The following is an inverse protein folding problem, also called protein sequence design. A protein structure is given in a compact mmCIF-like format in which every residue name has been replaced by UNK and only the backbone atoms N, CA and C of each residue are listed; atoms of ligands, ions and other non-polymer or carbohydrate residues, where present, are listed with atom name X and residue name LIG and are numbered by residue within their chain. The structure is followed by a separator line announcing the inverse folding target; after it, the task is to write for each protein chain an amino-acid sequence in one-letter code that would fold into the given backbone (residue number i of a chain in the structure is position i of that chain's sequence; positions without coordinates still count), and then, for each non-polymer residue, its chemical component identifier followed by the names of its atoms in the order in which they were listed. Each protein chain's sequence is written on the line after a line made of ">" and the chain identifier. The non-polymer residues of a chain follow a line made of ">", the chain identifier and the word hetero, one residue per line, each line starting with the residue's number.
data_IF_517986757774
#
_entry.id   IF_517986757774
#
_cell.length_a   1.000
_cell.length_b   1.000
_cell.length_c   1.000
_cell.angle_alpha   90.00
_cell.angle_beta   90.00
_cell.angle_gamma   90.00
#
_symmetry.space_group_name_H-M   'P 1'
#
loop_
_entity.id
_entity.type
_entity.pdbx_description
1 polymer ?
#
# COMPACT_ATOMS: atom_id res chain seq x y z
N UNK A 1 9.77 34.85 7.33
CA UNK A 1 9.62 34.27 6.08
C UNK A 1 8.75 33.10 7.03
N UNK A 2 7.14 32.88 5.74
CA UNK A 2 5.81 32.58 6.40
C UNK A 2 5.91 31.15 6.92
N UNK A 3 7.45 30.35 6.35
CA UNK A 3 7.49 28.54 7.04
C UNK A 3 7.78 29.21 8.51
N UNK A 4 7.95 30.09 9.51
CA UNK A 4 8.48 30.39 10.80
C UNK A 4 7.49 30.64 11.27
N UNK A 5 6.30 31.21 11.17
CA UNK A 5 4.98 31.35 10.98
C UNK A 5 4.09 30.25 11.84
N UNK A 6 4.38 29.41 10.70
CA UNK A 6 3.73 28.09 10.56
C UNK A 6 4.19 27.20 11.58
N UNK A 7 5.54 27.45 11.91
CA UNK A 7 6.41 26.04 12.89
C UNK A 7 5.90 26.61 14.22
N UNK A 8 5.95 28.55 14.77
CA UNK A 8 5.42 28.82 15.96
C UNK A 8 3.88 28.77 16.33
N UNK A 9 2.97 28.33 15.36
CA UNK A 9 2.12 27.75 15.64
C UNK A 9 1.70 26.51 15.92
N UNK A 10 2.46 25.75 15.33
CA UNK A 10 2.22 24.34 15.39
C UNK A 10 1.27 23.29 14.37
N UNK A 11 1.54 24.02 13.26
CA UNK A 11 0.75 23.70 11.91
C UNK A 11 2.05 23.22 11.12
N UNK A 12 3.39 23.09 11.36
CA UNK A 12 4.05 22.25 10.63
C UNK A 12 3.35 20.46 10.55
N UNK A 13 3.93 20.46 9.40
CA UNK A 13 3.78 18.78 9.10
C UNK A 13 4.48 18.16 8.86
N UNK A 14 4.75 16.94 10.19
CA UNK A 14 5.71 16.22 10.34
C UNK A 14 5.15 14.89 10.53
N UNK A 15 4.50 14.21 9.83
CA UNK A 15 3.90 13.28 9.61
C UNK A 15 4.75 12.00 10.39
N UNK A 16 4.25 11.02 11.03
CA UNK A 16 5.01 10.06 11.72
C UNK A 16 5.55 8.99 11.13
N UNK A 17 6.94 8.53 11.73
CA UNK A 17 7.21 7.25 10.50
C UNK A 17 7.28 6.00 11.19
N UNK A 18 6.48 4.99 10.30
CA UNK A 18 6.18 3.86 10.49
C UNK A 18 7.13 2.57 10.19
N UNK A 19 7.90 2.33 11.41
CA UNK A 19 8.60 1.22 11.46
C UNK A 19 8.95 -0.56 11.10
N UNK A 20 7.78 -0.57 11.31
CA UNK A 20 7.20 -1.90 11.26
C UNK A 20 6.25 -2.43 10.30
N UNK A 21 5.53 -3.68 9.95
CA UNK A 21 4.20 -3.59 8.79
C UNK A 21 3.17 -3.30 9.86
N UNK A 22 2.68 -2.23 8.83
CA UNK A 22 0.69 -1.78 9.76
C UNK A 22 0.10 -3.00 10.13
N UNK A 23 0.33 -3.04 11.32
CA UNK A 23 -0.64 -3.93 12.74
C UNK A 23 -1.10 -2.67 13.34
N UNK A 24 -1.73 -4.15 13.93
CA UNK A 24 -2.75 -3.86 15.65
C UNK A 24 -1.73 -3.19 16.58
N UNK A 25 -0.17 -3.85 16.68
CA UNK A 25 0.31 -3.04 17.40
C UNK A 25 2.06 -2.94 16.56
N UNK A 26 2.45 -1.70 16.23
CA UNK A 26 3.71 -1.34 15.28
C UNK A 26 4.54 -0.61 15.93
N UNK A 27 5.47 -0.43 15.46
CA UNK A 27 6.31 0.71 16.19
C UNK A 27 6.72 2.02 15.17
N UNK A 28 6.18 3.54 16.14
CA UNK A 28 5.65 4.66 15.56
C UNK A 28 7.01 5.71 15.98
N UNK A 29 7.94 5.97 15.11
CA UNK A 29 9.33 7.40 15.79
C UNK A 29 9.69 6.19 17.05
N UNK A 30 9.99 5.12 16.69
CA UNK A 30 11.40 4.39 17.60
C UNK A 30 9.90 3.66 18.96
N UNK A 31 8.60 3.82 18.82
CA UNK A 31 7.52 3.60 19.79
C UNK A 31 6.93 2.58 19.90
N UNK A 32 6.79 1.76 20.36
CA UNK A 32 5.52 0.81 20.68
C UNK A 32 4.20 1.51 20.56
N UNK A 33 3.31 1.53 19.52
CA UNK A 33 2.29 2.09 19.56
C UNK A 33 0.97 1.09 18.94
N UNK A 34 -0.21 1.25 19.31
CA UNK A 34 -1.14 1.11 19.02
C UNK A 34 -1.85 1.75 17.44
N UNK A 35 -2.17 0.98 16.82
CA UNK A 35 -2.70 1.50 15.42
C UNK A 35 -3.94 1.68 15.60
N UNK A 36 -4.46 2.90 15.55
CA UNK A 36 -5.86 3.39 15.37
C UNK A 36 -6.49 4.40 14.19
N UNK A 37 -4.90 4.52 13.79
CA UNK A 37 -4.48 5.30 12.43
C UNK A 37 -4.47 4.88 11.07
N UNK A 38 -5.38 3.93 10.29
CA UNK A 38 -4.95 3.27 9.16
C UNK A 38 -6.15 2.77 8.64
N UNK A 39 -6.13 2.61 7.12
CA UNK A 39 -7.37 2.23 6.66
C UNK A 39 -6.98 0.49 5.83
N UNK A 40 -6.39 -0.10 7.08
CA UNK A 40 -5.78 -1.76 7.07
C UNK A 40 -7.24 -1.99 7.50
N UNK A 41 -8.79 -1.94 7.36
CA UNK A 41 -9.66 -2.51 8.01
C UNK A 41 -9.59 -3.68 8.20
N UNK A 42 -9.11 -4.72 7.27
CA UNK A 42 -9.20 -5.88 7.44
C UNK A 42 -7.93 -7.05 7.37
N UNK A 43 -6.67 -5.95 7.85
CA UNK A 43 -5.72 -6.30 7.98
C UNK A 43 -4.67 -7.05 6.73
N UNK A 44 -5.38 -6.89 5.62
CA UNK A 44 -5.09 -7.72 4.63
C UNK A 44 -3.35 -7.27 4.02
N UNK A 45 -2.97 -6.10 4.74
CA UNK A 45 -1.70 -5.57 4.32
C UNK A 45 -0.70 -7.17 5.31
N UNK A 46 -0.87 -7.28 5.74
CA UNK A 46 0.06 -8.64 6.57
C UNK A 46 -0.72 -9.86 6.46
N UNK A 47 -1.72 -9.67 5.50
CA UNK A 47 -2.26 -11.24 5.58
C UNK A 47 -1.30 -12.56 4.45
N UNK A 48 -0.69 -14.09 5.16
CA UNK A 48 0.22 -14.56 4.55
C UNK A 48 -0.21 -14.80 3.25
N UNK A 49 -1.33 -14.96 3.13
CA UNK A 49 -1.84 -15.40 1.38
C UNK A 49 -1.45 -14.28 0.36
N UNK A 50 -1.80 -12.83 0.88
CA UNK A 50 -1.50 -11.68 -0.03
C UNK A 50 -0.12 -11.43 0.06
N UNK A 51 0.80 -11.68 0.81
CA UNK A 51 2.85 -11.39 0.97
C UNK A 51 2.99 -12.48 0.00
N UNK A 52 2.56 -13.90 -0.04
CA UNK A 52 3.20 -14.94 -0.62
C UNK A 52 2.47 -14.92 -1.91
N UNK A 53 1.30 -14.63 -2.35
CA UNK A 53 1.18 -14.31 -4.10
C UNK A 53 1.52 -13.09 -4.23
N UNK A 54 2.22 -12.05 -3.72
CA UNK A 54 3.16 -11.00 -4.20
C UNK A 54 4.29 -10.97 -4.45
N UNK A 55 4.67 -12.18 -4.24
CA UNK A 55 6.49 -12.80 -3.88
C UNK A 55 6.19 -13.09 -5.13
N UNK A 56 5.03 -14.48 -5.26
CA UNK A 56 4.93 -15.29 -6.15
C UNK A 56 4.96 -14.54 -7.68
N UNK A 57 4.56 -13.18 -7.55
CA UNK A 57 4.12 -12.53 -8.92
C UNK A 57 5.48 -11.50 -9.13
N UNK A 58 6.09 -11.26 -8.24
CA UNK A 58 7.10 -10.82 -8.40
C UNK A 58 8.51 -11.54 -9.04
N UNK A 59 8.48 -12.77 -8.71
CA UNK A 59 9.02 -14.04 -8.86
C UNK A 59 8.60 -14.23 -10.47
N UNK A 60 7.59 -14.14 -10.79
CA UNK A 60 7.20 -14.68 -12.19
C UNK A 60 7.04 -13.05 -13.23
N UNK A 61 6.69 -12.24 -12.85
CA UNK A 61 6.70 -11.00 -13.68
C UNK A 61 7.64 -9.87 -13.52
N UNK A 62 8.35 -10.26 -12.35
CA UNK A 62 9.46 -9.30 -11.95
C UNK A 62 8.83 -8.07 -11.54
N UNK A 63 9.93 -7.02 -11.14
CA UNK A 63 9.50 -5.90 -10.10
C UNK A 63 7.99 -4.90 -11.06
N UNK A 64 7.64 -4.38 -12.59
CA UNK A 64 6.79 -4.16 -13.07
C UNK A 64 6.75 -4.10 -14.29
N UNK A 65 6.13 -3.65 -14.97
CA UNK A 65 5.77 -4.50 -16.40
C UNK A 65 6.44 -3.36 -17.61
N UNK A 66 7.25 -2.51 -17.37
CA UNK A 66 7.95 -1.40 -18.25
C UNK A 66 7.60 -0.67 -19.37
N UNK A 67 6.20 -0.65 -19.61
CA UNK A 67 5.66 0.13 -20.14
C UNK A 67 4.17 0.64 -19.80
N UNK A 68 3.62 1.18 -20.31
CA UNK A 68 2.10 1.68 -20.51
C UNK A 68 1.27 0.28 -21.42
N UNK A 69 -0.06 0.32 -20.45
CA UNK A 69 -1.11 -1.10 -21.33
C UNK A 69 -1.50 -0.73 -22.62
N UNK A 70 -1.07 0.32 -23.30
CA UNK A 70 -1.45 0.57 -24.84
C UNK A 70 0.05 0.22 -25.78
N UNK A 71 0.93 -0.05 -25.19
CA UNK A 71 1.94 -0.34 -25.65
C UNK A 71 2.38 -1.98 -25.58
N UNK A 72 3.56 -2.37 -24.68
CA UNK A 72 3.77 -3.52 -24.09
C UNK A 72 3.79 -3.84 -22.86
N UNK A 73 2.59 -2.61 -21.83
CA UNK A 73 2.88 -3.64 -20.62
C UNK A 73 1.89 -3.91 -19.96
N UNK A 74 0.61 -4.63 -20.52
CA UNK A 74 -0.58 -5.21 -20.13
C UNK A 74 0.33 -7.04 -20.07
N UNK A 75 0.55 -7.64 -18.63
CA UNK A 75 0.13 -8.90 -18.20
C UNK A 75 -0.91 -10.02 -18.01
N UNK A 76 -0.62 -10.99 -18.20
CA UNK A 76 -1.78 -11.86 -17.76
C UNK A 76 -2.50 -11.44 -16.35
N UNK A 77 -1.75 -10.83 -15.54
CA UNK A 77 -2.19 -10.82 -14.14
C UNK A 77 -3.25 -9.90 -14.31
N UNK A 78 -2.72 -8.65 -15.24
CA UNK A 78 -3.47 -7.66 -15.28
C UNK A 78 -4.93 -8.02 -16.01
N UNK A 79 -5.11 -8.42 -16.49
CA UNK A 79 -6.53 -9.52 -17.55
C UNK A 79 -7.22 -9.89 -16.65
N UNK A 80 -6.64 -10.94 -15.49
CA UNK A 80 -7.55 -11.66 -14.57
C UNK A 80 -7.74 -11.13 -13.81
N UNK A 81 -7.03 -9.86 -13.25
CA UNK A 81 -7.54 -9.36 -12.26
C UNK A 81 -8.54 -8.07 -11.86
N UNK A 82 -8.48 -8.05 -13.62
CA UNK A 82 -9.95 -7.03 -14.50
C UNK A 82 -11.27 -7.86 -14.74
N UNK A 83 -10.86 -9.59 -14.97
CA UNK A 83 -12.16 -10.53 -14.82
C UNK A 83 -12.90 -10.69 -13.42
N UNK A 84 -11.84 -10.98 -11.89
CA UNK A 84 -11.82 -10.80 -10.97
C UNK A 84 -13.21 -9.72 -10.14
N UNK A 85 -12.33 -8.88 -10.47
CA UNK A 85 -12.94 -7.54 -9.83
C UNK A 85 -14.66 -7.30 -10.75
N UNK A 86 -14.50 -7.56 -11.77
CA UNK A 86 -15.74 -7.66 -12.72
C UNK A 86 -16.65 -8.57 -12.20
N UNK A 87 -16.07 -10.07 -11.72
CA UNK A 87 -16.86 -10.85 -11.32
C UNK A 87 -17.41 -10.64 -9.82
N UNK A 88 -16.50 -9.92 -8.87
CA UNK A 88 -16.89 -9.45 -7.57
C UNK A 88 -17.82 -8.34 -7.25
N UNK A 89 -17.55 -7.35 -8.58
CA UNK A 89 -18.16 -6.59 -8.65
C UNK A 89 -19.61 -6.63 -8.98
N UNK A 90 -19.79 -6.91 -9.58
CA UNK A 90 -21.01 -8.05 -10.60
C UNK A 90 -21.12 -6.55 -11.52
N UNK A 91 -20.07 -6.70 -12.03
CA UNK A 91 -20.21 -5.14 -13.45
C UNK A 91 -19.38 -6.42 -14.07
N UNK A 92 -19.68 -5.71 -15.78
CA UNK A 92 -18.23 -5.93 -16.92
C UNK A 92 -17.26 -4.94 -17.09
#
# INVERSE_FOLDING_TARGET
>A
MRYEEIKKQGLDWNPPTLETSNDARCIIDGKETIMLSANNYLNLTNHPKVIDAMISATRKYGAGSGSVRAIAGTMDIHLEAEEKVAEFKKVE
#
